data_IF_847262943758
#
_entry.id   IF_847262943758
#
_cell.length_a   1.000
_cell.length_b   1.000
_cell.length_c   1.000
_cell.angle_alpha   90.00
_cell.angle_beta   90.00
_cell.angle_gamma   90.00
#
_symmetry.space_group_name_H-M   'P 1'
#
loop_
_entity.id
_entity.type
_entity.pdbx_description
1 polymer ?
#
# COMPACT_ATOMS: atom_id res chain seq x y z
N UNK A 1 9.70 19.31 15.45
CA UNK A 1 8.69 18.30 14.95
C UNK A 1 9.88 17.54 14.59
N UNK A 2 10.04 16.04 14.87
CA UNK A 2 11.00 14.85 14.42
C UNK A 2 9.61 14.39 13.03
N UNK A 3 10.14 14.28 11.63
CA UNK A 3 9.20 14.33 10.45
C UNK A 3 9.03 12.37 10.56
N UNK A 4 8.08 12.07 10.20
CA UNK A 4 8.49 10.36 10.57
C UNK A 4 9.04 10.33 9.18
N UNK A 5 10.18 9.25 9.20
CA UNK A 5 10.24 8.72 7.79
C UNK A 5 9.83 7.99 7.10
N UNK A 6 8.87 7.98 6.62
CA UNK A 6 7.96 7.72 5.59
C UNK A 6 8.69 6.92 4.34
N UNK A 7 8.23 5.42 4.37
CA UNK A 7 8.87 4.93 2.70
C UNK A 7 8.13 5.95 1.55
N UNK A 8 8.85 5.67 0.25
CA UNK A 8 8.31 5.92 -1.09
C UNK A 8 7.21 5.52 -1.36
N UNK A 9 6.74 4.06 -1.04
CA UNK A 9 5.64 3.34 -1.41
C UNK A 9 4.72 3.81 -0.05
N UNK A 10 5.06 4.06 0.83
CA UNK A 10 4.00 4.43 1.66
C UNK A 10 3.18 5.90 1.46
N UNK A 11 4.38 7.09 0.98
CA UNK A 11 3.68 7.83 0.38
C UNK A 11 3.01 7.95 -0.69
N UNK A 12 3.50 6.87 -1.54
CA UNK A 12 2.52 6.55 -2.64
C UNK A 12 1.27 6.24 -2.38
N UNK A 13 1.07 5.65 -1.46
CA UNK A 13 -0.14 4.85 -0.91
C UNK A 13 -1.44 5.60 -0.42
N UNK A 14 -0.95 6.73 0.51
CA UNK A 14 -1.57 7.79 0.60
C UNK A 14 -1.91 8.82 -0.03
N UNK A 15 -1.20 9.11 -1.13
CA UNK A 15 -1.40 10.01 -2.19
C UNK A 15 -2.58 9.47 -3.41
N UNK A 16 -2.81 8.24 -3.50
CA UNK A 16 -3.49 7.64 -4.44
C UNK A 16 -4.59 7.44 -4.42
N UNK A 17 -5.63 7.66 -5.64
CA UNK A 17 -7.28 7.40 -5.21
C UNK A 17 -7.23 5.75 -5.20
N UNK A 18 -7.60 5.18 -3.65
CA UNK A 18 -7.98 3.90 -3.79
C UNK A 18 -9.23 3.08 -4.14
N UNK A 19 -10.17 3.87 -4.79
CA UNK A 19 -12.09 3.77 -4.75
C UNK A 19 -11.74 2.71 -5.35
N UNK A 20 -10.87 2.21 -6.77
CA UNK A 20 -10.93 1.21 -7.36
C UNK A 20 -10.78 -0.10 -7.00
N UNK A 21 -10.04 -0.01 -5.86
CA UNK A 21 -9.30 -1.25 -5.08
C UNK A 21 -9.82 -1.55 -3.56
N UNK A 22 -11.16 -0.95 -3.40
CA UNK A 22 -11.97 -1.23 -2.10
C UNK A 22 -11.95 -2.46 -1.58
N UNK A 23 -11.87 -2.69 -0.44
CA UNK A 23 -11.73 -3.79 0.07
C UNK A 23 -10.62 -5.07 -0.41
N UNK A 24 -9.65 -4.49 -1.47
CA UNK A 24 -8.46 -5.46 -1.73
C UNK A 24 -7.02 -5.43 -1.05
N UNK A 25 -6.55 -5.68 -1.18
CA UNK A 25 -4.81 -5.71 -1.07
C UNK A 25 -4.20 -4.97 -1.91
N UNK A 26 -3.19 -4.04 -2.21
CA UNK A 26 -2.79 -3.76 -3.18
C UNK A 26 -0.77 -3.70 -2.98
N UNK A 27 -0.19 -4.51 -3.93
CA UNK A 27 1.25 -4.49 -3.59
C UNK A 27 1.43 -3.35 -4.91
N UNK A 28 2.48 -2.58 -4.17
CA UNK A 28 3.20 -1.14 -4.28
C UNK A 28 4.79 -1.53 -4.62
N UNK A 29 5.14 -1.16 -5.64
CA UNK A 29 6.42 -0.87 -5.50
C UNK A 29 7.20 0.25 -6.64
N UNK A 30 8.17 1.35 -6.41
CA UNK A 30 8.56 1.79 -7.36
C UNK A 30 7.31 2.81 -7.90
N UNK A 31 6.48 3.24 -6.85
CA UNK A 31 5.65 4.25 -7.04
C UNK A 31 4.13 3.75 -7.68
N UNK A 32 3.87 2.37 -8.20
CA UNK A 32 3.28 1.71 -8.72
C UNK A 32 2.16 0.96 -8.04
N UNK A 33 1.48 0.57 -8.68
CA UNK A 33 0.66 -0.74 -8.05
C UNK A 33 0.93 -1.60 -8.98
N UNK A 34 1.33 -3.11 -8.32
CA UNK A 34 2.34 -3.90 -9.72
C UNK A 34 1.20 -4.96 -9.64
N UNK A 35 0.32 -5.04 -8.32
CA UNK A 35 -0.57 -6.35 -8.72
C UNK A 35 -1.70 -6.03 -7.26
N UNK A 36 -2.97 -6.32 -6.94
CA UNK A 36 -4.02 -6.23 -6.40
C UNK A 36 -4.89 -7.70 -6.21
N UNK A 37 -5.77 -7.74 -5.41
CA UNK A 37 -6.79 -8.49 -5.02
C UNK A 37 -7.19 -8.58 -3.73
N UNK A 38 -8.16 -9.49 -3.31
CA UNK A 38 -8.79 -10.07 -1.79
C UNK A 38 -7.68 -10.79 -1.10
N UNK A 39 -6.78 -11.61 -1.67
CA UNK A 39 -6.17 -12.63 -0.67
C UNK A 39 -4.57 -12.11 -1.09
N UNK A 40 -4.07 -11.40 -0.04
CA UNK A 40 -2.33 -11.36 0.05
C UNK A 40 -1.58 -12.27 0.06
N UNK A 41 -1.63 -13.44 0.10
CA UNK A 41 -0.67 -13.77 -0.08
C UNK A 41 -0.32 -14.09 -1.63
N UNK A 42 -1.62 -13.97 -2.57
CA UNK A 42 -1.44 -14.00 -4.01
C UNK A 42 -1.21 -12.92 -4.72
N UNK A 43 -1.75 -11.82 -3.42
CA UNK A 43 -0.92 -10.70 -4.60
C UNK A 43 0.60 -10.43 -4.55
N UNK A 44 0.92 -10.84 -3.38
CA UNK A 44 2.13 -10.91 -2.85
C UNK A 44 3.06 -11.89 -4.28
N UNK A 45 2.85 -12.83 -4.03
CA UNK A 45 3.21 -13.95 -5.11
C UNK A 45 2.99 -13.56 -6.51
N UNK A 46 2.01 -13.29 -6.97
CA UNK A 46 2.16 -11.87 -8.25
C UNK A 46 2.98 -10.66 -8.45
N UNK A 47 2.90 -10.63 -7.13
CA UNK A 47 3.96 -9.07 -7.00
C UNK A 47 5.48 -9.66 -7.28
N UNK A 48 6.05 -10.39 -6.40
CA UNK A 48 7.08 -11.13 -7.04
C UNK A 48 7.83 -11.39 -8.58
N UNK A 49 6.33 -11.66 -9.11
CA UNK A 49 7.21 -12.03 -10.49
C UNK A 49 7.17 -10.84 -11.34
N UNK A 50 7.47 -9.83 -10.67
CA UNK A 50 7.70 -8.09 -10.93
C UNK A 50 8.47 -6.73 -10.72
N UNK A 51 8.93 -7.68 -9.32
CA UNK A 51 9.65 -6.62 -8.59
C UNK A 51 10.59 -7.45 -7.69
N UNK A 52 11.32 -6.97 -6.98
CA UNK A 52 12.49 -7.79 -5.93
C UNK A 52 11.49 -7.46 -4.94
N UNK A 53 11.62 -8.47 -4.12
CA UNK A 53 10.90 -9.01 -2.63
C UNK A 53 11.08 -7.58 -1.99
N UNK A 54 12.49 -6.75 -1.46
CA UNK A 54 12.80 -5.68 -0.73
C UNK A 54 12.22 -4.68 -1.22
N UNK A 55 11.63 -4.37 -2.37
CA UNK A 55 11.01 -3.00 -2.73
C UNK A 55 9.84 -2.94 -2.60
N UNK A 56 9.25 -4.43 -2.40
CA UNK A 56 7.18 -4.22 -2.57
C UNK A 56 6.84 -4.27 -0.92
N UNK A 57 5.97 -3.33 -1.24
CA UNK A 57 4.86 -3.40 0.00
C UNK A 57 3.37 -3.54 0.04
N UNK A 58 3.09 -4.26 0.79
CA UNK A 58 1.76 -4.32 0.83
C UNK A 58 0.51 -3.75 2.14
N UNK A 59 -0.34 -3.06 1.02
CA UNK A 59 -1.82 -1.99 2.21
C UNK A 59 -2.67 -2.74 1.11
N UNK A 60 -3.65 -2.51 2.55
CA UNK A 60 -4.94 -3.17 2.48
C UNK A 60 -5.92 -1.72 1.76
N UNK A 61 -6.61 -1.44 1.01
CA UNK A 61 -7.62 -0.24 0.86
C UNK A 61 -8.24 -0.47 1.45
N UNK A 62 -8.92 0.71 2.38
CA UNK A 62 -10.04 0.76 3.20
C UNK A 62 -11.58 0.13 2.17
N UNK A 63 -12.39 -0.12 2.88
CA UNK A 63 -13.81 -0.18 2.37
C UNK A 63 -14.38 0.54 2.11
N UNK A 64 -13.74 1.73 2.39
CA UNK A 64 -15.01 3.14 2.72
C UNK A 64 -13.84 4.18 3.05
N UNK A 65 -13.66 4.46 4.25
CA UNK A 65 -12.99 5.59 4.42
C UNK A 65 -11.63 5.14 5.42
N UNK A 66 -10.37 5.68 5.24
CA UNK A 66 -9.16 5.88 5.74
C UNK A 66 -9.49 6.55 7.14
N UNK A 67 -8.96 5.78 7.98
CA UNK A 67 -9.45 6.81 9.61
C UNK A 67 -7.52 6.59 9.59
N UNK A 68 -7.40 7.47 10.68
CA UNK A 68 -5.76 7.90 11.08
C UNK A 68 -6.13 8.20 12.13
N UNK A 69 -5.70 7.99 13.34
CA UNK A 69 -5.53 8.84 14.82
C UNK A 69 -4.48 8.94 14.95
N UNK A 70 -4.36 10.46 15.15
CA UNK A 70 -2.92 11.00 15.81
C UNK A 70 -2.81 11.70 16.93
N UNK A 71 -2.11 10.75 17.88
CA UNK A 71 -1.63 11.75 19.18
C UNK A 71 -0.46 12.59 19.30
N UNK A 72 -0.35 13.80 19.83
CA UNK A 72 0.28 14.55 20.17
C UNK A 72 0.48 14.57 21.70
N UNK A 73 1.46 14.77 22.64
CA UNK A 73 1.81 15.11 23.97
C UNK A 73 2.25 16.47 23.77
#
# INVERSE_FOLDING_TARGET
>A
MKQLKTTPNYNYFIKMDTSAYKGEWIAIAKDKIIAHGKDADKVYKNALKKAPAKNISLAKAPEEQMLVLHFTA
#
